data_IF_208807148216
#
_entry.id   IF_208807148216
#
_cell.length_a   1.000
_cell.length_b   1.000
_cell.length_c   1.000
_cell.angle_alpha   90.00
_cell.angle_beta   90.00
_cell.angle_gamma   90.00
#
_symmetry.space_group_name_H-M   'P 1'
#
loop_
_entity.id
_entity.type
_entity.pdbx_description
1 polymer ?
#
# COMPACT_ATOMS: atom_id res chain seq x y z
N UNK A 1 -21.25 -7.98 -13.96
CA UNK A 1 -20.35 -8.39 -13.28
C UNK A 1 -19.91 -8.91 -11.92
N UNK A 2 -20.40 -10.35 -12.69
CA UNK A 2 -20.45 -11.67 -11.95
C UNK A 2 -19.29 -11.75 -10.78
N UNK A 3 -19.41 -11.55 -9.75
CA UNK A 3 -18.56 -12.13 -8.46
C UNK A 3 -18.73 -13.88 -8.35
N UNK A 4 -17.64 -14.07 -8.99
CA UNK A 4 -17.62 -15.81 -9.31
C UNK A 4 -18.00 -16.62 -7.95
N UNK A 5 -18.76 -17.25 -8.21
CA UNK A 5 -19.12 -18.15 -6.77
C UNK A 5 -17.67 -18.59 -5.86
N UNK A 6 -16.89 -19.03 -6.61
CA UNK A 6 -15.67 -19.52 -6.38
C UNK A 6 -14.86 -18.43 -4.96
N UNK A 7 -15.11 -16.64 -4.96
CA UNK A 7 -14.61 -15.91 -4.34
C UNK A 7 -15.68 -15.87 -2.99
N UNK A 8 -16.73 -16.16 -3.40
CA UNK A 8 -17.96 -16.29 -2.23
C UNK A 8 -17.62 -17.48 -1.05
N UNK A 9 -17.41 -18.73 -1.84
CA UNK A 9 -17.13 -19.73 -0.98
C UNK A 9 -16.01 -19.78 -0.52
N UNK A 10 -14.38 -19.20 -0.78
CA UNK A 10 -13.43 -19.11 -0.06
C UNK A 10 -13.60 -18.33 0.87
N UNK A 11 -14.71 -17.07 0.41
CA UNK A 11 -14.50 -16.07 2.08
C UNK A 11 -15.59 -16.70 2.84
N UNK A 12 -16.25 -17.79 2.92
CA UNK A 12 -17.46 -18.37 3.93
C UNK A 12 -16.43 -19.30 4.59
N UNK A 13 -15.30 -20.35 4.13
CA UNK A 13 -14.58 -21.33 4.99
C UNK A 13 -13.81 -20.60 5.83
N UNK A 14 -13.53 -19.40 5.99
CA UNK A 14 -12.47 -18.31 6.75
C UNK A 14 -13.08 -17.96 7.84
N UNK A 15 -14.45 -18.50 7.94
CA UNK A 15 -15.52 -17.84 9.24
C UNK A 15 -15.13 -16.25 9.76
N UNK A 16 -14.94 -15.42 8.68
CA UNK A 16 -15.24 -13.96 8.72
C UNK A 16 -16.18 -13.20 8.88
N UNK A 17 -16.69 -13.07 9.93
CA UNK A 17 -17.91 -12.21 9.65
C UNK A 17 -17.60 -10.89 9.63
N UNK A 18 -18.38 -10.34 8.39
CA UNK A 18 -18.35 -9.02 8.36
C UNK A 18 -17.00 -8.53 7.85
N UNK A 19 -16.04 -9.26 7.30
CA UNK A 19 -14.79 -9.35 6.53
C UNK A 19 -14.53 -9.51 5.29
N UNK A 20 -15.26 -10.93 5.28
CA UNK A 20 -15.32 -10.89 3.63
C UNK A 20 -16.11 -10.16 2.75
N UNK A 21 -17.09 -9.47 3.10
CA UNK A 21 -18.01 -8.21 2.63
C UNK A 21 -17.44 -7.09 1.70
N UNK A 22 -15.96 -7.17 2.68
CA UNK A 22 -14.97 -5.35 2.07
C UNK A 22 -14.62 -6.05 0.50
N UNK A 23 -14.08 -7.23 0.46
CA UNK A 23 -13.09 -7.18 -0.88
C UNK A 23 -13.81 -7.68 -2.26
N UNK A 24 -14.97 -8.49 -2.09
CA UNK A 24 -16.37 -8.17 -2.79
C UNK A 24 -16.68 -7.18 -3.52
N UNK A 25 -16.16 -5.63 -3.38
CA UNK A 25 -16.60 -4.63 -3.47
C UNK A 25 -15.18 -3.65 -3.86
N UNK A 26 -14.18 -4.71 -3.75
CA UNK A 26 -12.28 -3.95 -3.73
C UNK A 26 -11.99 -4.80 -5.16
N UNK A 27 -12.22 -3.70 -6.19
CA UNK A 27 -11.52 -4.10 -7.71
C UNK A 27 -10.49 -4.75 -7.48
N UNK A 28 -9.59 -4.26 -6.51
CA UNK A 28 -8.27 -4.77 -6.50
C UNK A 28 -7.99 -5.98 -5.77
N UNK A 29 -8.67 -6.44 -4.55
CA UNK A 29 -8.77 -7.65 -3.80
C UNK A 29 -9.25 -8.37 -4.93
N UNK A 30 -10.46 -8.94 -5.80
CA UNK A 30 -10.77 -9.58 -7.05
C UNK A 30 -9.74 -9.66 -7.80
N UNK A 31 -9.03 -8.91 -8.68
CA UNK A 31 -8.05 -8.71 -9.60
C UNK A 31 -6.87 -10.10 -8.74
N UNK A 32 -6.68 -9.41 -7.85
CA UNK A 32 -5.58 -10.17 -6.80
C UNK A 32 -5.72 -11.51 -6.13
N UNK A 33 -7.33 -12.03 -5.96
CA UNK A 33 -7.66 -13.20 -5.95
C UNK A 33 -7.40 -13.89 -7.78
N UNK A 34 -8.19 -14.31 -8.17
CA UNK A 34 -7.84 -14.60 -9.88
C UNK A 34 -6.34 -14.65 -10.10
N UNK A 35 -5.16 -13.52 -9.35
CA UNK A 35 -3.85 -13.74 -9.82
C UNK A 35 -3.40 -14.85 -8.98
N UNK A 36 -3.88 -14.98 -7.84
CA UNK A 36 -3.24 -15.85 -6.40
C UNK A 36 -3.81 -16.90 -7.15
N UNK A 37 -4.87 -17.25 -7.58
CA UNK A 37 -5.33 -18.67 -7.68
C UNK A 37 -4.31 -19.16 -8.90
N UNK A 38 -3.82 -18.17 -10.01
CA UNK A 38 -3.00 -19.04 -10.45
C UNK A 38 -1.90 -19.02 -10.47
N UNK A 39 -1.56 -18.62 -9.24
CA UNK A 39 0.33 -18.88 -8.87
C UNK A 39 0.64 -17.50 -8.91
N UNK A 40 0.25 -16.22 -9.54
CA UNK A 40 0.35 -15.20 -9.39
C UNK A 40 0.69 -14.61 -8.27
N UNK A 41 1.80 -13.80 -7.60
CA UNK A 41 1.80 -12.77 -6.42
C UNK A 41 1.35 -11.71 -6.80
N UNK A 42 0.26 -11.45 -6.11
CA UNK A 42 0.74 -9.43 -6.30
C UNK A 42 0.80 -8.98 -4.70
N UNK A 43 1.48 -7.84 -5.08
CA UNK A 43 2.49 -6.99 -4.46
C UNK A 43 1.36 -5.51 -4.31
N UNK A 44 0.99 -4.99 -3.06
CA UNK A 44 0.43 -3.62 -3.27
C UNK A 44 0.98 -2.91 -1.78
N UNK A 45 0.72 -1.53 -2.08
CA UNK A 45 1.35 -0.94 -0.91
C UNK A 45 -0.05 -0.77 0.03
N UNK A 46 0.77 -0.60 0.97
CA UNK A 46 -0.55 -0.78 2.19
C UNK A 46 -1.04 0.79 2.76
N UNK A 47 -0.66 1.68 1.89
CA UNK A 47 -1.21 3.54 1.85
C UNK A 47 -0.30 4.09 2.25
N UNK A 48 -0.67 5.45 2.64
CA UNK A 48 0.09 6.35 2.91
C UNK A 48 -0.51 7.55 3.88
N UNK A 49 -1.67 6.52 4.49
CA UNK A 49 -2.70 7.48 5.68
C UNK A 49 -2.60 7.22 6.86
N UNK A 50 -1.19 6.80 7.55
CA UNK A 50 -0.76 6.47 8.56
C UNK A 50 -1.53 7.67 9.97
N UNK A 51 -1.39 8.92 9.58
CA UNK A 51 -1.97 10.44 10.07
C UNK A 51 -3.19 10.11 10.35
N UNK A 52 -4.02 9.25 9.54
CA UNK A 52 -5.54 9.52 9.94
C UNK A 52 -5.78 8.07 11.40
N UNK A 53 -5.01 7.58 12.09
CA UNK A 53 -4.97 6.60 13.34
C UNK A 53 -4.86 5.41 13.08
N UNK A 54 -5.02 4.42 13.72
CA UNK A 54 -5.04 3.18 14.17
C UNK A 54 -5.98 2.81 12.73
N UNK A 55 -5.32 1.48 12.03
CA UNK A 55 -6.31 0.39 11.09
C UNK A 55 -6.51 1.27 9.95
N UNK A 56 -5.41 2.20 9.29
CA UNK A 56 -5.75 3.10 8.09
C UNK A 56 -4.83 2.76 7.03
N UNK A 57 -4.51 0.91 7.37
CA UNK A 57 -4.09 -0.02 5.69
C UNK A 57 -5.08 0.16 4.90
N UNK A 58 -5.11 0.28 3.63
CA UNK A 58 -5.78 -0.26 2.48
C UNK A 58 -6.09 -1.60 1.88
N UNK A 59 -4.63 -2.00 1.66
CA UNK A 59 -4.18 -3.57 1.58
C UNK A 59 -4.30 -4.66 2.34
N UNK A 60 -5.75 -5.02 2.26
CA UNK A 60 -6.08 -5.70 3.79
C UNK A 60 -6.72 -7.24 3.18
N UNK A 61 -7.03 -7.36 1.66
CA UNK A 61 -6.81 -8.63 1.04
C UNK A 61 -5.87 -9.69 1.40
N UNK A 62 -6.50 -10.93 2.16
CA UNK A 62 -5.38 -11.50 2.87
C UNK A 62 -4.38 -12.42 1.47
N UNK A 63 -4.80 -12.55 0.43
CA UNK A 63 -4.12 -13.23 -0.83
C UNK A 63 -3.24 -11.80 -1.65
N UNK A 64 -2.87 -11.07 -1.00
CA UNK A 64 -2.23 -9.91 -1.47
C UNK A 64 -1.04 -9.49 -0.57
N UNK A 65 0.44 -9.70 -0.84
CA UNK A 65 1.47 -9.29 0.08
C UNK A 65 0.97 -7.27 0.17
N UNK A 66 0.97 -6.87 1.27
CA UNK A 66 1.08 -5.32 1.91
C UNK A 66 2.21 -4.88 2.30
N UNK A 67 2.73 -4.71 1.35
CA UNK A 67 3.88 -3.38 1.67
C UNK A 67 4.18 -2.34 2.25
N UNK A 68 4.48 -2.27 3.55
CA UNK A 68 4.63 -0.50 4.39
C UNK A 68 6.12 -0.53 3.95
N UNK A 69 6.17 1.26 3.65
CA UNK A 69 7.17 2.15 3.57
C UNK A 69 8.12 2.43 5.03
N UNK A 70 9.21 2.43 4.66
CA UNK A 70 10.58 2.82 5.93
C UNK A 70 11.83 3.62 4.93
N UNK A 71 12.14 4.59 6.02
CA UNK A 71 13.45 4.82 5.35
C UNK A 71 14.88 3.98 5.48
N UNK A 72 15.58 4.30 4.64
CA UNK A 72 17.15 3.54 4.73
C UNK A 72 18.08 4.58 5.07
N UNK A 73 19.50 4.25 5.49
CA UNK A 73 20.44 5.17 5.99
C UNK A 73 20.81 6.72 5.08
N UNK A 74 20.17 6.01 3.69
CA UNK A 74 20.57 7.38 2.38
C UNK A 74 19.60 8.31 2.97
N UNK A 75 20.04 9.82 2.73
CA UNK A 75 19.76 10.91 2.41
C UNK A 75 20.23 11.74 1.47
N UNK A 76 19.18 11.97 0.79
CA UNK A 76 19.22 13.31 -0.36
C UNK A 76 19.24 14.61 0.34
N UNK A 77 20.27 15.59 -0.01
CA UNK A 77 20.65 16.39 1.07
C UNK A 77 20.99 17.56 0.52
N UNK A 78 20.94 19.16 0.21
CA UNK A 78 21.36 19.85 -0.65
C UNK A 78 21.78 21.13 0.32
N UNK A 79 21.93 22.38 -0.21
CA UNK A 79 22.52 23.31 0.75
C UNK A 79 22.17 24.70 0.31
N UNK A 80 21.45 25.13 0.72
CA UNK A 80 20.76 26.33 0.23
C UNK A 80 21.39 27.27 1.03
N UNK A 81 21.91 28.66 0.46
CA UNK A 81 22.08 29.67 1.15
C UNK A 81 21.52 30.65 0.68
N UNK A 82 21.28 31.55 1.85
CA UNK A 82 19.88 32.80 2.30
C UNK A 82 21.03 34.00 2.07
N UNK A 83 20.16 35.25 1.00
CA UNK A 83 20.40 36.33 0.87
C UNK A 83 21.62 37.35 2.26
N UNK A 84 21.23 36.53 3.48
CA UNK A 84 22.05 36.88 4.79
C UNK A 84 23.30 35.91 4.90
N UNK A 85 23.81 34.92 3.74
CA UNK A 85 24.96 34.44 3.92
C UNK A 85 24.88 33.20 4.39
N UNK A 86 23.79 32.80 5.65
CA UNK A 86 23.45 31.63 6.17
C UNK A 86 23.95 31.07 5.57
N UNK A 87 23.84 29.32 5.49
CA UNK A 87 23.79 28.30 5.02
C UNK A 87 23.07 27.42 5.69
N UNK A 88 21.66 26.49 4.87
CA UNK A 88 21.04 25.58 5.47
C UNK A 88 21.06 24.30 4.71
N UNK A 89 21.35 23.33 5.84
CA UNK A 89 21.20 22.41 4.85
C UNK A 89 19.99 21.55 5.04
N UNK A 90 19.46 21.18 3.91
CA UNK A 90 17.81 20.39 3.64
C UNK A 90 18.06 19.44 2.77
N UNK A 91 16.73 18.73 2.85
CA UNK A 91 16.34 17.14 2.48
C UNK A 91 15.70 17.58 1.49
N UNK A 92 15.97 17.88 0.34
CA UNK A 92 15.38 17.77 -1.26
C UNK A 92 16.08 16.90 -2.25
N UNK A 93 15.62 16.99 -3.45
CA UNK A 93 16.32 16.22 -4.42
C UNK A 93 16.04 17.76 -5.59
N UNK A 94 17.07 17.78 -5.97
CA UNK A 94 17.37 18.86 -7.00
C UNK A 94 17.91 18.50 -8.13
N UNK A 95 17.50 19.10 -9.23
CA UNK A 95 18.71 18.58 -10.27
C UNK A 95 19.65 19.68 -10.53
N UNK A 96 20.14 20.81 -9.67
CA UNK A 96 21.38 21.29 -9.73
C UNK A 96 22.75 20.58 -10.15
N UNK A 97 23.20 20.99 -11.50
CA UNK A 97 24.66 20.53 -11.83
C UNK A 97 25.64 21.30 -11.53
#
# INVERSE_FOLDING_TARGET
MLVSTDLLKALQEEGLHQQGLLHIKDPIAIGAFHAAEKGVLVVQSAGNSGLAGFQSVASVAPWILSVAASTTDRHFVNKVVLGNGKTLTVRTISLLN
#
